data_IF_986040580134
#
_entry.id   IF_986040580134
#
_cell.length_a   1.000
_cell.length_b   1.000
_cell.length_c   1.000
_cell.angle_alpha   90.00
_cell.angle_beta   90.00
_cell.angle_gamma   90.00
#
_symmetry.space_group_name_H-M   'P 1'
#
loop_
_entity.id
_entity.type
_entity.pdbx_description
1 polymer ?
#
# COMPACT_ATOMS: atom_id res chain seq x y z
N UNK A 1 -16.49 35.52 -8.75
CA UNK A 1 -16.13 35.18 -7.48
C UNK A 1 -16.79 33.61 -6.87
N UNK A 2 -16.51 32.32 -8.13
CA UNK A 2 -16.48 31.13 -7.78
C UNK A 2 -14.97 30.49 -8.46
N UNK A 3 -14.27 31.04 -8.52
CA UNK A 3 -12.69 30.37 -9.08
C UNK A 3 -11.72 30.84 -7.64
N UNK A 4 -12.28 31.57 -7.11
CA UNK A 4 -11.44 31.95 -5.93
C UNK A 4 -11.01 30.87 -4.78
N UNK A 5 -12.53 30.87 -4.70
CA UNK A 5 -12.86 30.04 -3.45
C UNK A 5 -12.56 28.35 -3.29
N UNK A 6 -12.76 27.94 -4.68
CA UNK A 6 -12.14 26.66 -4.77
C UNK A 6 -10.67 26.93 -4.65
N UNK A 7 -9.91 28.10 -5.00
CA UNK A 7 -8.49 28.01 -5.07
C UNK A 7 -7.87 27.84 -3.79
N UNK A 8 -8.23 28.43 -2.69
CA UNK A 8 -8.25 29.21 -0.97
C UNK A 8 -8.56 27.82 -0.53
N UNK A 9 -9.84 26.70 -0.75
CA UNK A 9 -10.01 25.22 -0.48
C UNK A 9 -9.43 24.28 -0.47
N UNK A 10 -8.29 24.57 -1.91
CA UNK A 10 -6.99 23.27 -1.92
C UNK A 10 -6.09 23.11 -1.40
N UNK A 11 -5.57 24.44 -0.52
CA UNK A 11 -4.54 24.37 0.59
C UNK A 11 -4.54 24.07 1.43
N UNK A 12 -5.87 23.53 1.95
CA UNK A 12 -6.47 22.85 3.50
C UNK A 12 -6.47 21.44 3.93
N UNK A 13 -6.37 20.61 1.86
CA UNK A 13 -6.35 18.96 2.20
C UNK A 13 -5.63 18.39 1.46
N UNK A 14 -4.66 17.33 1.92
CA UNK A 14 -3.51 16.59 1.39
C UNK A 14 -3.45 16.34 -0.10
N UNK A 15 -3.01 16.54 -0.90
CA UNK A 15 -3.60 16.04 -2.22
C UNK A 15 -2.82 14.47 -2.41
N UNK A 16 -3.72 13.30 -2.38
CA UNK A 16 -2.71 12.01 -2.74
C UNK A 16 -3.21 11.61 -3.94
N UNK A 17 -1.63 10.66 -4.11
CA UNK A 17 -1.97 9.44 -5.25
C UNK A 17 -1.78 8.30 -4.83
N UNK A 18 -3.08 7.77 -5.52
CA UNK A 18 -3.69 6.20 -5.11
C UNK A 18 -3.43 5.66 -5.83
N UNK A 19 -2.62 4.37 -6.32
CA UNK A 19 -2.43 3.46 -6.81
C UNK A 19 -1.06 2.12 -6.62
N UNK A 20 -1.13 1.53 -7.43
CA UNK A 20 0.46 0.34 -7.47
C UNK A 20 0.50 -0.44 -8.86
N UNK A 21 1.74 -0.69 -8.77
CA UNK A 21 1.81 -2.10 -10.13
C UNK A 21 0.89 -2.62 -9.44
N UNK A 22 0.44 -3.51 -11.08
CA UNK A 22 -0.63 -4.47 -11.25
C UNK A 22 0.25 -5.27 -12.77
N UNK A 23 -0.01 -6.52 -12.83
CA UNK A 23 -0.30 -7.55 -13.96
C UNK A 23 -1.37 -7.83 -13.92
N UNK A 24 -1.63 -9.01 -15.32
CA UNK A 24 -2.43 -9.82 -16.02
C UNK A 24 -2.98 -11.16 -14.57
N UNK A 25 -1.75 -11.62 -13.59
CA UNK A 25 -1.35 -12.79 -12.74
C UNK A 25 -2.59 -12.05 -11.16
N UNK A 26 -3.06 -10.86 -11.62
CA UNK A 26 -4.32 -10.25 -10.15
C UNK A 26 -5.44 -9.82 -10.67
N UNK A 27 -6.21 -10.27 -12.13
CA UNK A 27 -7.17 -10.33 -12.78
C UNK A 27 -8.68 -10.53 -12.20
N UNK A 28 -8.31 -11.84 -11.26
CA UNK A 28 -8.64 -12.23 -10.45
C UNK A 28 -9.61 -11.27 -9.45
N UNK A 29 -9.09 -10.41 -9.17
CA UNK A 29 -9.22 -9.20 -7.95
C UNK A 29 -9.59 -7.87 -8.61
N UNK A 30 -9.96 -7.82 -9.81
CA UNK A 30 -9.94 -6.38 -10.43
C UNK A 30 -10.62 -5.58 -10.32
N UNK A 31 -12.40 -6.23 -10.42
CA UNK A 31 -13.72 -5.84 -10.48
C UNK A 31 -13.41 -5.15 -9.09
N UNK A 32 -13.04 -6.27 -8.08
CA UNK A 32 -13.02 -5.74 -6.38
C UNK A 32 -12.52 -4.43 -5.97
N UNK A 33 -11.19 -4.34 -6.71
CA UNK A 33 -10.00 -3.65 -6.34
C UNK A 33 -10.83 -2.12 -7.06
N UNK A 34 -11.31 -2.29 -8.48
CA UNK A 34 -12.07 -1.04 -8.78
C UNK A 34 -12.83 -0.56 -8.22
N UNK A 35 -14.22 -1.49 -7.78
CA UNK A 35 -14.98 -0.83 -7.04
C UNK A 35 -14.51 -0.29 -5.39
N UNK A 36 -13.59 -0.75 -4.65
CA UNK A 36 -12.72 -0.31 -3.86
C UNK A 36 -12.33 0.64 -3.47
N UNK A 37 -11.54 1.18 -5.08
CA UNK A 37 -10.98 2.20 -5.69
C UNK A 37 -11.80 3.24 -5.60
N UNK A 38 -13.35 3.34 -6.45
CA UNK A 38 -14.05 4.48 -6.51
C UNK A 38 -15.02 4.52 -5.41
N UNK A 39 -15.07 3.50 -4.51
CA UNK A 39 -15.52 3.97 -3.23
C UNK A 39 -14.87 4.96 -2.23
N UNK A 40 -13.66 5.10 -2.49
CA UNK A 40 -13.20 5.68 -1.40
C UNK A 40 -13.49 7.43 -1.20
N UNK A 41 -13.93 7.45 0.17
CA UNK A 41 -14.73 9.54 -0.06
C UNK A 41 -13.81 10.36 -0.07
N UNK A 42 -12.35 10.20 0.36
CA UNK A 42 -11.68 11.61 0.35
C UNK A 42 -11.88 11.93 -1.03
N UNK A 43 -11.96 13.63 -0.97
CA UNK A 43 -11.95 14.10 -2.33
C UNK A 43 -10.88 14.77 -3.10
N UNK A 44 -10.00 14.75 -2.19
CA UNK A 44 -8.64 15.27 -2.91
C UNK A 44 -7.66 13.92 -3.33
N UNK A 45 -8.05 13.13 -3.98
CA UNK A 45 -7.07 12.61 -4.88
C UNK A 45 -6.73 11.98 -6.09
N UNK A 46 -5.96 11.49 -6.64
CA UNK A 46 -6.20 11.00 -7.74
C UNK A 46 -5.80 9.29 -7.82
N UNK A 47 -5.99 9.04 -9.03
CA UNK A 47 -5.73 7.46 -8.70
C UNK A 47 -4.83 7.46 -10.48
N UNK A 48 -3.98 6.69 -10.24
CA UNK A 48 -3.17 5.73 -11.07
C UNK A 48 -2.21 4.03 -11.35
N UNK A 49 -2.89 3.41 -12.17
CA UNK A 49 -2.71 1.90 -12.19
C UNK A 49 -1.36 1.81 -12.90
N UNK A 50 -0.14 1.34 -12.52
CA UNK A 50 0.89 1.25 -13.35
C UNK A 50 0.83 -0.62 -13.86
N UNK A 51 0.09 -0.47 -15.41
CA UNK A 51 0.20 -2.18 -15.78
C UNK A 51 1.45 -2.77 -16.63
N UNK A 52 1.69 -3.51 -15.99
CA UNK A 52 3.41 -3.78 -16.49
C UNK A 52 3.73 -5.54 -17.17
N UNK A 53 2.67 -5.82 -17.53
CA UNK A 53 2.14 -7.34 -18.27
C UNK A 53 3.17 -7.13 -19.47
N UNK A 54 3.52 -8.59 -20.16
CA UNK A 54 4.11 -8.43 -21.54
C UNK A 54 2.77 -7.82 -22.64
N UNK A 55 2.12 -8.10 -22.60
CA UNK A 55 1.12 -7.77 -23.45
C UNK A 55 -0.19 -6.89 -23.36
N UNK A 56 -1.01 -6.08 -23.99
CA UNK A 56 -1.75 -5.23 -23.73
C UNK A 56 -2.94 -5.69 -23.35
N UNK A 57 -3.62 -6.52 -23.46
CA UNK A 57 -4.89 -7.36 -22.92
C UNK A 57 -5.29 -7.03 -21.54
N UNK A 58 -4.35 -7.31 -20.91
CA UNK A 58 -4.39 -6.81 -19.86
C UNK A 58 -4.77 -5.34 -19.38
N UNK A 59 -3.98 -4.40 -19.77
CA UNK A 59 -4.28 -2.98 -20.19
C UNK A 59 -5.73 -2.45 -20.72
N UNK A 60 -6.27 -3.48 -22.01
CA UNK A 60 -7.03 -3.23 -22.38
C UNK A 60 -8.64 -3.04 -22.28
N UNK A 61 -8.34 -4.48 -20.98
CA UNK A 61 -9.22 -4.90 -20.02
C UNK A 61 -9.69 -3.51 -19.03
N UNK A 62 -8.16 -3.26 -17.87
CA UNK A 62 -8.76 -2.45 -16.93
C UNK A 62 -9.19 -0.96 -18.07
N UNK A 63 -8.72 -0.49 -18.74
CA UNK A 63 -9.17 0.48 -19.69
C UNK A 63 -11.22 0.66 -19.46
N UNK A 64 -11.19 -0.61 -19.70
CA UNK A 64 -12.75 -0.69 -19.92
C UNK A 64 -13.68 -0.47 -18.23
N UNK A 65 -12.95 -0.42 -17.67
CA UNK A 65 -13.28 0.05 -16.20
C UNK A 65 -13.25 1.71 -15.84
N UNK A 66 -12.55 2.50 -16.96
CA UNK A 66 -12.92 4.07 -17.07
C UNK A 66 -11.90 4.15 -15.53
N UNK A 67 -10.81 3.59 -15.08
CA UNK A 67 -10.04 4.05 -14.82
C UNK A 67 -8.30 4.43 -15.27
N UNK A 68 -7.68 5.36 -14.92
CA UNK A 68 -6.65 6.16 -15.24
C UNK A 68 -5.34 4.98 -14.80
N UNK A 69 -4.96 3.93 -15.76
CA UNK A 69 -3.93 3.34 -16.52
C UNK A 69 -2.91 3.34 -17.00
N UNK A 70 -2.04 3.41 -16.64
CA UNK A 70 -0.49 3.55 -17.59
C UNK A 70 0.42 2.18 -17.94
N UNK A 71 0.76 1.89 -19.18
CA UNK A 71 1.65 0.95 -19.29
C UNK A 71 3.12 1.16 -18.99
N UNK A 72 3.53 0.06 -17.70
CA UNK A 72 4.90 -0.28 -17.61
C UNK A 72 5.73 -0.74 -18.13
N UNK A 73 7.05 -0.49 -17.94
CA UNK A 73 7.87 -1.01 -18.58
C UNK A 73 7.82 -2.96 -18.22
N UNK A 74 8.20 -3.20 -19.53
CA UNK A 74 8.24 -5.01 -19.27
C UNK A 74 9.90 -5.13 -19.04
N UNK A 75 10.12 -6.29 -18.27
CA UNK A 75 10.86 -7.38 -17.97
C UNK A 75 10.87 -8.25 -17.99
N UNK A 76 11.39 -9.44 -17.96
CA UNK A 76 11.38 -10.79 -17.88
C UNK A 76 11.16 -11.54 -16.10
N UNK A 77 11.94 -10.97 -15.20
CA UNK A 77 11.71 -10.91 -13.62
C UNK A 77 10.83 -9.94 -12.97
N UNK A 78 9.92 -9.96 -12.22
CA UNK A 78 8.38 -9.97 -11.33
C UNK A 78 9.24 -8.72 -10.58
N UNK A 79 10.21 -8.49 -9.67
CA UNK A 79 10.83 -7.77 -9.49
C UNK A 79 11.39 -6.69 -10.04
N UNK A 80 12.08 -6.50 -11.02
CA UNK A 80 12.09 -5.57 -11.96
C UNK A 80 11.09 -4.84 -12.15
N UNK A 81 9.92 -5.47 -13.16
CA UNK A 81 8.54 -4.67 -13.15
C UNK A 81 8.11 -4.02 -11.87
N UNK A 82 8.15 -4.53 -10.83
CA UNK A 82 7.13 -4.17 -9.62
C UNK A 82 8.32 -2.83 -9.44
N UNK A 83 9.26 -2.70 -9.08
CA UNK A 83 10.41 -1.79 -8.89
C UNK A 83 9.87 -0.37 -9.93
N UNK A 84 10.36 -0.84 -10.87
CA UNK A 84 10.14 0.09 -12.43
C UNK A 84 8.31 0.87 -11.86
N UNK A 85 7.82 0.28 -12.14
CA UNK A 85 6.65 0.26 -12.19
C UNK A 85 6.38 1.19 -10.37
N UNK A 86 7.06 1.19 -9.54
CA UNK A 86 6.75 1.76 -8.04
C UNK A 86 7.11 2.82 -8.69
N UNK A 87 8.29 3.19 -8.90
CA UNK A 87 9.00 4.31 -9.24
C UNK A 87 8.58 5.75 -10.55
N UNK A 88 8.05 5.41 -11.45
CA UNK A 88 6.38 5.72 -11.95
C UNK A 88 5.48 6.44 -10.87
N UNK A 89 5.15 5.63 -10.10
CA UNK A 89 4.00 6.48 -9.09
C UNK A 89 4.98 7.45 -8.51
N UNK A 90 5.93 7.19 -7.75
CA UNK A 90 7.29 7.63 -6.86
C UNK A 90 7.36 9.34 -7.34
N UNK A 91 8.23 8.97 -9.00
CA UNK A 91 7.80 10.34 -9.59
C UNK A 91 6.83 11.31 -9.73
N UNK A 92 5.30 10.42 -10.32
CA UNK A 92 4.59 11.37 -10.56
C UNK A 92 4.54 11.83 -8.90
N UNK A 93 4.35 11.04 -8.13
CA UNK A 93 4.55 12.06 -6.90
C UNK A 93 5.26 13.19 -6.59
N UNK A 94 6.24 13.02 -6.48
CA UNK A 94 7.47 13.93 -6.77
C UNK A 94 7.46 15.20 -8.00
N UNK A 95 7.10 14.98 -9.12
CA UNK A 95 6.93 15.79 -9.96
C UNK A 95 5.31 16.46 -10.58
N UNK A 96 4.34 15.92 -9.82
CA UNK A 96 2.73 16.14 -10.14
C UNK A 96 2.54 16.94 -8.72
N UNK A 97 3.34 17.79 -7.77
CA UNK A 97 2.81 18.19 -6.43
C UNK A 97 1.67 17.58 -5.83
N UNK A 98 2.08 16.09 -5.72
CA UNK A 98 1.43 15.24 -4.50
C UNK A 98 1.86 15.25 -2.79
N UNK A 99 1.41 15.45 -2.20
CA UNK A 99 1.88 15.35 -0.49
C UNK A 99 1.87 13.99 -0.36
N UNK A 100 1.57 13.05 -0.30
CA UNK A 100 0.90 11.70 -0.42
C UNK A 100 1.24 11.05 -1.21
N UNK A 101 1.68 9.66 -1.56
CA UNK A 101 1.52 8.42 -2.07
C UNK A 101 0.34 7.24 -1.08
N UNK A 102 -0.50 6.93 -1.39
CA UNK A 102 -1.03 5.81 -1.08
C UNK A 102 -0.94 4.60 -1.73
N UNK A 103 -0.01 3.81 -1.65
CA UNK A 103 0.56 2.24 -1.73
C UNK A 103 -0.65 1.96 -1.15
N UNK A 104 -1.79 0.99 -2.46
CA UNK A 104 -2.49 0.37 -2.38
C UNK A 104 -2.59 -0.97 -3.54
N UNK A 105 -1.95 -1.85 -3.12
CA UNK A 105 -2.13 -3.30 -4.14
C UNK A 105 -3.65 -3.94 -4.38
N UNK A 106 -3.51 -4.10 -6.11
CA UNK A 106 -4.82 -4.60 -6.43
C UNK A 106 -5.45 -5.54 -5.79
N UNK A 107 -5.01 -6.59 -4.75
CA UNK A 107 -5.87 -7.94 -3.94
C UNK A 107 -5.82 -6.79 -2.76
N UNK A 108 -5.32 -6.12 -2.53
CA UNK A 108 -6.19 -5.40 -0.94
C UNK A 108 -6.75 -4.46 -1.56
N UNK A 109 -8.39 -4.56 -0.52
CA UNK A 109 -9.50 -3.91 -0.82
C UNK A 109 -9.97 -3.29 0.61
N UNK A 110 -9.48 -1.66 0.44
CA UNK A 110 -9.69 -0.72 2.29
C UNK A 110 -10.74 -0.64 2.23
N UNK A 111 -11.36 -0.19 3.46
CA UNK A 111 -12.16 0.53 3.85
C UNK A 111 -12.13 1.90 3.18
N UNK A 112 -13.32 2.30 2.87
CA UNK A 112 -13.61 3.53 2.15
C UNK A 112 -12.96 4.90 2.65
N UNK A 113 -13.04 5.04 3.81
CA UNK A 113 -12.62 6.10 4.57
C UNK A 113 -10.92 6.25 4.94
N UNK A 114 -10.33 4.99 4.56
CA UNK A 114 -8.71 4.76 4.67
C UNK A 114 -7.86 6.06 4.94
N UNK A 115 -8.08 7.27 3.40
CA UNK A 115 -7.16 8.14 3.43
C UNK A 115 -7.68 8.89 5.23
N UNK A 116 -8.61 9.25 5.12
CA UNK A 116 -9.04 10.27 6.01
C UNK A 116 -8.54 9.54 7.37
N UNK A 117 -8.92 8.40 7.76
CA UNK A 117 -8.65 7.88 8.98
C UNK A 117 -6.88 7.66 9.20
N UNK A 118 -6.35 7.74 7.99
CA UNK A 118 -4.71 7.69 7.95
C UNK A 118 -4.15 9.30 8.21
N UNK A 119 -4.46 10.11 7.20
CA UNK A 119 -4.32 11.54 7.72
C UNK A 119 -4.46 11.61 9.47
N UNK A 120 -5.84 11.34 9.78
CA UNK A 120 -5.81 12.11 10.91
C UNK A 120 -4.88 12.25 11.91
N UNK A 121 -3.58 10.79 12.24
CA UNK A 121 -2.64 10.54 12.51
C UNK A 121 -1.50 11.65 12.65
N UNK A 122 -1.55 12.00 11.30
CA UNK A 122 -0.59 12.97 10.81
C UNK A 122 1.37 12.16 10.87
N UNK A 123 1.02 11.29 10.22
CA UNK A 123 2.51 10.88 10.63
C UNK A 123 2.92 10.47 9.06
N UNK A 124 4.03 10.54 8.75
CA UNK A 124 5.17 10.69 7.59
C UNK A 124 5.18 8.86 7.05
N UNK A 125 4.89 8.04 7.89
CA UNK A 125 4.59 6.94 7.05
C UNK A 125 3.64 6.21 7.83
N UNK A 126 1.99 5.14 7.38
CA UNK A 126 1.24 4.95 8.42
C UNK A 126 0.76 3.65 7.29
N UNK A 127 0.46 2.35 7.90
CA UNK A 127 0.22 1.31 7.08
C UNK A 127 -1.52 0.84 7.80
N UNK A 128 -2.22 0.53 6.96
CA UNK A 128 -3.52 -0.48 7.45
C UNK A 128 -3.06 -1.69 7.90
N UNK A 129 -4.00 -2.57 8.29
CA UNK A 129 -3.38 -4.52 8.45
C UNK A 129 -4.36 -5.02 7.48
N UNK A 130 -3.43 -6.19 6.53
CA UNK A 130 -4.03 -7.35 6.08
C UNK A 130 -3.18 -8.41 6.20
N UNK A 131 -3.78 -9.33 6.24
CA UNK A 131 -3.14 -10.07 6.53
C UNK A 131 -2.49 -10.98 5.32
N UNK A 132 -1.41 -12.24 5.39
CA UNK A 132 -0.82 -13.15 4.67
C UNK A 132 -0.84 -14.43 5.34
N UNK A 133 -0.85 -15.54 4.98
CA UNK A 133 -0.58 -16.72 4.75
C UNK A 133 0.90 -16.96 5.01
N UNK A 134 1.71 -17.41 6.34
CA UNK A 134 2.50 -17.67 6.15
C UNK A 134 2.90 -19.51 6.30
N UNK A 135 4.07 -20.10 5.89
CA UNK A 135 4.01 -21.30 5.75
C UNK A 135 5.43 -21.20 6.98
N UNK A 136 5.21 -22.33 8.30
CA UNK A 136 5.92 -21.87 9.50
C UNK A 136 6.87 -23.49 9.14
N UNK A 137 7.29 -23.31 10.29
CA UNK A 137 8.82 -24.72 10.16
C UNK A 137 8.00 -25.79 10.67
N UNK A 138 6.87 -25.87 11.38
CA UNK A 138 5.64 -27.32 11.76
C UNK A 138 5.00 -27.36 10.48
N UNK A 139 5.52 -26.80 9.57
CA UNK A 139 4.60 -26.93 8.07
C UNK A 139 3.43 -26.42 7.94
N UNK A 140 2.37 -25.87 9.42
CA UNK A 140 1.57 -25.44 9.11
C UNK A 140 0.89 -24.06 8.82
N UNK A 141 0.06 -23.27 7.82
CA UNK A 141 -0.08 -21.90 7.30
C UNK A 141 -0.70 -21.62 8.44
N UNK A 142 -0.23 -20.34 8.82
CA UNK A 142 -0.89 -19.45 9.75
C UNK A 142 -0.92 -18.32 9.09
N UNK A 143 -2.36 -17.62 9.74
CA UNK A 143 -2.69 -16.17 8.91
C UNK A 143 -1.75 -14.81 10.19
N UNK A 144 -0.78 -14.21 9.50
CA UNK A 144 -0.25 -13.40 10.38
C UNK A 144 -0.08 -12.22 9.24
N UNK A 145 -0.75 -11.38 10.26
CA UNK A 145 -0.57 -9.50 10.29
C UNK A 145 0.59 -9.27 9.58
N UNK A 146 0.43 -8.06 8.26
CA UNK A 146 1.88 -7.74 7.19
C UNK A 146 2.04 -6.52 8.08
N UNK A 147 2.45 -6.64 9.34
CA UNK A 147 3.07 -5.06 10.12
C UNK A 147 3.52 -5.86 11.04
N UNK A 148 5.02 -5.36 11.28
CA UNK A 148 5.96 -5.80 12.23
C UNK A 148 6.90 -5.15 13.35
N UNK A 149 6.69 -5.71 14.35
CA UNK A 149 7.62 -4.96 15.92
C UNK A 149 8.88 -5.06 15.74
N UNK A 150 9.67 -4.31 16.44
CA UNK A 150 10.81 -4.30 16.67
C UNK A 150 11.42 -4.91 17.82
N UNK A 151 11.35 -6.25 18.59
CA UNK A 151 11.45 -6.78 19.68
C UNK A 151 13.20 -6.34 20.17
N UNK A 152 14.02 -6.64 19.43
CA UNK A 152 15.76 -6.52 20.13
C UNK A 152 16.30 -5.41 19.31
N UNK A 153 16.90 -4.29 19.13
CA UNK A 153 17.28 -3.76 18.51
C UNK A 153 18.65 -4.12 17.62
N UNK A 154 19.44 -4.89 19.05
CA UNK A 154 20.87 -4.88 18.87
C UNK A 154 21.00 -6.35 17.65
N UNK A 155 19.81 -7.27 18.24
CA UNK A 155 19.67 -8.26 16.76
C UNK A 155 18.85 -7.90 16.14
N UNK A 156 18.46 -6.82 15.44
CA UNK A 156 17.04 -6.75 14.55
C UNK A 156 16.29 -7.13 14.55
N UNK A 157 15.61 -8.27 16.06
CA UNK A 157 14.68 -9.06 15.56
C UNK A 157 13.35 -8.47 16.36
N UNK A 158 12.54 -8.79 14.60
CA UNK A 158 11.17 -8.39 14.80
C UNK A 158 9.97 -9.53 14.80
N UNK A 159 8.49 -9.14 15.56
CA UNK A 159 7.89 -9.89 15.39
C UNK A 159 6.66 -9.37 15.03
N UNK A 160 5.21 -10.31 14.08
CA UNK A 160 4.19 -9.56 13.60
C UNK A 160 3.51 -9.05 14.84
N UNK A 161 2.67 -8.10 14.63
CA UNK A 161 1.60 -8.03 15.30
C UNK A 161 1.10 -8.71 15.82
N UNK A 162 0.26 -9.24 17.49
CA UNK A 162 -0.50 -10.23 18.04
C UNK A 162 -1.80 -9.28 18.18
N UNK A 163 -2.80 -10.64 18.48
CA UNK A 163 -3.93 -11.02 19.11
C UNK A 163 -4.32 -9.65 19.89
N UNK A 164 -3.52 -9.25 20.81
CA UNK A 164 -3.98 -8.45 21.74
C UNK A 164 -4.15 -6.93 21.00
N UNK A 165 -2.62 -6.83 20.28
CA UNK A 165 -2.28 -5.33 19.51
C UNK A 165 -3.46 -5.38 18.30
N UNK A 166 -4.25 -6.71 17.54
CA UNK A 166 -5.42 -6.32 16.45
C UNK A 166 -6.65 -6.35 16.98
N UNK A 167 -6.90 -7.06 18.56
CA UNK A 167 -8.26 -7.46 18.41
C UNK A 167 -8.69 -6.57 19.83
N UNK A 168 -7.71 -6.67 20.81
CA UNK A 168 -8.26 -6.49 22.33
C UNK A 168 -8.19 -5.41 22.62
N UNK A 169 -7.02 -4.62 22.36
CA UNK A 169 -6.48 -3.01 22.28
C UNK A 169 -6.37 -2.85 21.18
N UNK A 170 -6.82 -2.41 19.91
CA UNK A 170 -6.84 -2.12 18.50
C UNK A 170 -6.57 -0.33 18.55
N UNK A 171 -5.34 0.30 17.98
CA UNK A 171 -4.74 1.62 18.26
C UNK A 171 -4.20 1.87 16.99
N UNK A 172 -2.93 2.89 17.43
CA UNK A 172 -1.88 3.31 16.86
C UNK A 172 -0.45 3.05 17.28
N UNK A 173 0.27 1.96 16.71
CA UNK A 173 1.35 1.21 17.18
C UNK A 173 2.29 1.67 16.09
N UNK A 174 3.68 2.61 16.63
CA UNK A 174 4.77 2.23 15.95
C UNK A 174 5.36 0.97 15.59
N UNK A 175 5.77 0.58 14.14
CA UNK A 175 5.68 -0.20 13.42
C UNK A 175 7.50 -0.23 13.25
N UNK A 176 8.39 -1.27 13.00
CA UNK A 176 9.38 -1.39 11.56
C UNK A 176 9.38 -1.68 10.39
N UNK A 177 8.52 -2.50 10.14
CA UNK A 177 8.38 -2.85 8.56
C UNK A 177 6.76 -3.15 8.54
N UNK A 178 6.28 -3.35 7.52
CA UNK A 178 4.87 -3.35 6.50
C UNK A 178 4.62 -4.19 5.55
N UNK A 179 3.71 -4.77 4.95
CA UNK A 179 3.73 -4.86 3.35
C UNK A 179 3.02 -3.40 2.52
N UNK A 180 3.58 -3.36 1.44
CA UNK A 180 3.20 -1.92 0.86
C UNK A 180 2.04 -1.86 -0.04
N UNK A 181 0.92 -3.44 0.70
CA UNK A 181 -0.40 -3.22 0.22
C UNK A 181 -1.31 -2.34 0.23
N UNK A 182 -1.37 -1.82 1.79
CA UNK A 182 -1.97 -0.26 1.71
C UNK A 182 -0.64 0.41 2.63
N UNK A 183 -0.04 1.27 1.71
CA UNK A 183 0.51 2.00 3.26
C UNK A 183 0.69 3.65 2.34
N UNK A 184 -0.03 4.58 3.39
CA UNK A 184 0.07 6.09 3.17
C UNK A 184 1.95 6.52 3.74
N UNK A 185 2.19 7.26 2.50
CA UNK A 185 3.41 7.74 2.67
C UNK A 185 4.11 9.22 2.22
N UNK A 186 3.91 9.82 2.96
CA UNK A 186 4.27 11.45 2.93
C UNK A 186 5.24 11.60 1.94
N UNK A 187 5.41 12.83 1.14
CA UNK A 187 6.34 13.14 -0.18
C UNK A 187 7.89 13.33 0.46
N UNK A 188 8.05 13.89 1.63
CA UNK A 188 9.16 13.58 2.47
C UNK A 188 9.77 12.63 2.37
N UNK A 189 8.90 11.70 2.28
CA UNK A 189 9.86 9.80 2.56
C UNK A 189 10.78 9.67 1.40
N UNK A 190 9.31 9.77 0.21
CA UNK A 190 9.29 9.78 -1.11
C UNK A 190 10.75 10.48 -1.79
N UNK A 191 11.09 11.87 -1.08
CA UNK A 191 11.91 12.38 -1.65
C UNK A 191 13.67 11.45 -1.11
N UNK A 192 13.60 11.06 -0.23
CA UNK A 192 14.67 10.43 0.58
C UNK A 192 15.22 9.05 -0.15
N UNK A 193 13.61 8.25 -0.13
CA UNK A 193 13.64 7.12 -0.39
C UNK A 193 13.03 6.75 -2.29
N UNK A 194 13.97 5.58 -2.70
CA UNK A 194 13.33 4.85 -4.16
C UNK A 194 13.45 3.76 -4.19
N UNK A 195 12.43 3.46 -4.95
CA UNK A 195 12.10 1.74 -4.65
C UNK A 195 12.88 1.21 -5.13
N UNK A 196 13.31 -0.11 -4.18
CA UNK A 196 14.77 -0.96 -4.73
C UNK A 196 14.32 -2.18 -4.36
N UNK A 197 14.93 -3.25 -5.01
CA UNK A 197 15.79 -4.36 -4.48
C UNK A 197 16.92 -4.94 -4.05
N UNK A 198 17.29 -5.77 -3.26
CA UNK A 198 18.80 -6.65 -3.59
C UNK A 198 17.97 -7.55 -3.68
N UNK A 199 19.28 -9.07 -3.97
CA UNK A 199 19.41 -10.27 -3.81
C UNK A 199 18.16 -11.13 -4.26
N UNK A 200 16.94 -10.51 -5.03
CA UNK A 200 16.02 -10.92 -5.43
C UNK A 200 14.74 -11.12 -4.11
N UNK A 201 14.79 -10.16 -3.71
CA UNK A 201 13.69 -9.41 -2.46
C UNK A 201 12.84 -8.73 -3.20
N UNK A 202 11.53 -8.31 -3.22
CA UNK A 202 11.13 -7.30 -2.79
C UNK A 202 11.18 -6.37 -2.23
N UNK A 203 10.53 -5.28 -2.61
CA UNK A 203 11.03 -3.86 -2.53
C UNK A 203 10.43 -3.48 -1.44
N UNK A 204 9.14 -4.11 -1.27
CA UNK A 204 8.58 -3.66 0.26
C UNK A 204 9.72 -3.76 1.16
N UNK A 205 10.03 -4.81 1.61
CA UNK A 205 11.20 -5.16 2.63
C UNK A 205 12.31 -4.03 2.75
N UNK A 206 13.29 -3.29 1.53
CA UNK A 206 13.97 -2.50 1.27
C UNK A 206 13.20 -0.93 1.56
N UNK A 207 12.45 -0.90 1.18
CA UNK A 207 11.62 0.23 1.65
C UNK A 207 11.44 0.21 3.45
N UNK A 208 11.23 -0.25 3.88
CA UNK A 208 10.97 0.00 5.82
C UNK A 208 12.52 -0.22 6.38
N UNK A 209 13.50 -1.09 5.13
CA UNK A 209 14.96 -0.79 5.66
C UNK A 209 15.29 0.53 5.67
N UNK A 210 14.93 1.10 4.36
CA UNK A 210 15.59 2.72 3.87
C UNK A 210 15.04 3.62 5.19
N UNK A 211 14.13 2.80 5.50
CA UNK A 211 13.24 4.03 6.51
C UNK A 211 13.49 4.12 8.18
N UNK A 212 14.31 2.92 8.47
CA UNK A 212 14.81 2.46 9.31
C UNK A 212 16.45 3.03 9.57
N UNK A 213 17.17 3.44 8.54
CA UNK A 213 18.59 3.18 8.04
C UNK A 213 18.55 4.76 8.60
N UNK A 214 17.36 5.80 7.90
CA UNK A 214 16.68 6.98 7.72
C UNK A 214 16.63 7.91 9.17
N UNK A 215 16.22 6.61 9.88
CA UNK A 215 15.45 7.14 11.52
C UNK A 215 14.03 7.66 11.00
N UNK A 216 13.27 7.07 10.10
CA UNK A 216 11.99 7.40 9.85
C UNK A 216 10.87 6.59 10.45
N UNK A 217 10.14 7.37 11.22
CA UNK A 217 9.33 6.59 12.10
C UNK A 217 8.29 6.00 11.08
N UNK A 218 7.41 4.65 11.74
CA UNK A 218 6.58 4.10 10.77
C UNK A 218 5.40 3.64 11.74
N UNK A 219 4.48 3.42 11.79
CA UNK A 219 2.99 3.73 12.24
C UNK A 219 1.88 2.66 11.57
N UNK A 220 1.42 1.81 12.44
CA UNK A 220 -0.16 0.81 11.83
C UNK A 220 -1.52 1.65 12.66
N UNK A 221 -2.14 1.68 11.93
CA UNK A 221 -3.32 2.12 12.71
C UNK A 221 -4.20 0.18 12.74
N UNK A 222 -4.15 -0.38 13.67
CA UNK A 222 -4.80 -1.39 13.72
C UNK A 222 -6.11 -1.56 13.67
N UNK A 223 -6.98 -0.68 13.78
CA UNK A 223 -8.24 -0.59 13.49
C UNK A 223 -8.51 -0.31 12.46
N UNK A 224 -7.60 0.18 11.17
CA UNK A 224 -7.54 -0.12 9.82
C UNK A 224 -7.28 -1.46 9.46
N UNK A 225 -8.73 -2.33 9.54
CA UNK A 225 -8.36 -3.70 8.39
C UNK A 225 -8.96 -3.68 7.03
N UNK A 226 -7.89 -4.15 5.94
CA UNK A 226 -8.01 -4.25 4.04
C UNK A 226 -8.60 -5.49 4.55
N UNK A 227 -9.51 -5.80 3.24
CA UNK A 227 -9.64 -7.33 3.11
C UNK A 227 -8.49 -7.44 1.68
N UNK A 228 -7.62 -8.40 2.26
CA UNK A 228 -6.76 -8.84 1.56
C UNK A 228 -7.19 -10.52 0.43
N UNK A 229 -7.69 -10.37 -0.96
CA UNK A 229 -8.28 -10.79 -1.85
C UNK A 229 -7.57 -11.84 -2.45
N UNK A 230 -6.81 -13.20 -1.97
CA UNK A 230 -5.63 -14.04 -2.28
C UNK A 230 -6.59 -15.52 -1.84
N UNK A 231 -6.26 -15.89 -3.33
CA UNK A 231 -6.59 -17.41 -3.79
C UNK A 231 -6.60 -18.64 -2.85
N UNK A 232 -7.09 -18.37 -1.65
CA UNK A 232 -6.55 -18.97 -0.61
C UNK A 232 -7.78 -19.60 0.62
N UNK A 233 -7.26 -20.94 1.03
CA UNK A 233 -8.45 -21.69 1.80
C UNK A 233 -9.16 -20.98 3.16
N UNK A 234 -8.72 -19.67 3.37
CA UNK A 234 -9.23 -19.20 4.44
C UNK A 234 -10.27 -17.78 4.45
N UNK A 235 -11.04 -18.28 4.09
CA UNK A 235 -12.59 -16.76 3.72
C UNK A 235 -12.38 -15.93 5.01
N UNK A 236 -12.17 -14.48 4.51
CA UNK A 236 -11.94 -12.99 4.68
C UNK A 236 -13.20 -12.98 6.00
N UNK A 237 -14.31 -13.39 5.85
CA UNK A 237 -15.46 -13.21 6.85
C UNK A 237 -14.97 -13.87 8.02
N UNK A 238 -13.83 -14.92 7.70
CA UNK A 238 -13.12 -15.52 9.23
C UNK A 238 -12.37 -14.78 9.93
N UNK A 239 -11.33 -13.91 9.20
CA UNK A 239 -10.83 -12.81 9.67
C UNK A 239 -11.38 -11.83 10.09
N UNK A 240 -12.23 -11.20 10.12
CA UNK A 240 -13.23 -10.20 10.88
C UNK A 240 -14.15 -10.68 11.85
N UNK A 241 -13.69 -10.01 12.78
CA UNK A 241 -14.47 -10.40 14.16
C UNK A 241 -15.28 -9.11 14.00
#
# INVERSE_FOLDING_TARGET
MQTSDKKQNMEKYPKILVGCPTSFHKDYCLKEYIQGLKGLTYPYKDILIVENSKNDDYLSLIKNFEIPVIKGQWFDGAIERIITSRNILRKKVLDEGYDYFLSLEQDVIPPKDIIERMLQHRKKVISGIYFANNKFEDGKVRLIPLAYKLINKETQTMRPLEANELWDNPGLYPIVSAGLGCVLIHRSVLEQIEFRSENQNFDDRFFFIDCYDKEIEIFCDTTIKCKHMINRPIPWAEIKK
#
